data_IF_894164280682
#
_entry.id   IF_894164280682
#
_cell.length_a   1.000
_cell.length_b   1.000
_cell.length_c   1.000
_cell.angle_alpha   90.00
_cell.angle_beta   90.00
_cell.angle_gamma   90.00
#
_symmetry.space_group_name_H-M   'P 1'
#
loop_
_entity.id
_entity.type
_entity.pdbx_description
1 polymer ?
#
# COMPACT_ATOMS: atom_id res chain seq x y z
N UNK A 1 21.56 8.43 -4.23
CA UNK A 1 20.24 8.22 -4.10
C UNK A 1 19.50 9.35 -3.87
N UNK A 2 18.51 9.89 -4.85
CA UNK A 2 17.71 11.19 -4.39
C UNK A 2 17.57 11.16 -2.87
N UNK A 3 17.22 12.34 -1.88
CA UNK A 3 16.28 12.34 -1.19
C UNK A 3 15.15 13.07 -1.21
N UNK A 4 14.04 12.51 -0.95
CA UNK A 4 12.80 12.62 -1.02
C UNK A 4 11.97 12.88 0.01
N UNK A 5 11.63 14.14 0.39
CA UNK A 5 10.82 14.36 1.91
C UNK A 5 9.57 13.05 1.84
N UNK A 6 9.28 12.99 3.14
CA UNK A 6 7.94 11.96 2.86
C UNK A 6 6.98 12.34 2.90
N UNK A 7 6.29 13.88 3.09
CA UNK A 7 4.84 13.85 3.38
C UNK A 7 4.62 13.85 1.15
N UNK A 8 5.83 14.28 0.59
CA UNK A 8 5.28 14.69 -0.77
C UNK A 8 5.56 13.38 -1.32
N UNK A 9 5.97 12.45 -0.66
CA UNK A 9 6.13 10.83 -1.40
C UNK A 9 4.91 10.38 -0.86
N UNK A 10 4.60 10.22 0.16
CA UNK A 10 2.99 9.70 0.54
C UNK A 10 1.71 10.45 -0.41
N UNK A 11 1.29 11.51 -0.88
CA UNK A 11 0.56 12.14 -1.15
C UNK A 11 0.77 11.51 -2.78
N UNK A 12 2.05 11.58 -3.17
CA UNK A 12 2.46 10.77 -4.91
C UNK A 12 1.61 9.56 -4.95
N UNK A 13 2.42 9.09 -3.89
CA UNK A 13 1.82 7.21 -3.60
C UNK A 13 0.74 6.75 -3.78
N UNK A 14 -0.49 7.71 -2.85
CA UNK A 14 -1.91 7.13 -2.60
C UNK A 14 -2.39 7.99 -3.68
N UNK A 15 -2.37 8.89 -4.63
CA UNK A 15 -2.47 9.22 -5.82
C UNK A 15 -2.35 8.08 -6.79
N UNK A 16 -1.21 7.49 -6.80
CA UNK A 16 -1.09 6.75 -7.97
C UNK A 16 -1.94 5.21 -7.44
N UNK A 17 -2.03 5.14 -6.11
CA UNK A 17 -2.99 3.53 -5.77
C UNK A 17 -4.68 3.83 -6.22
N UNK A 18 -4.90 5.30 -5.65
CA UNK A 18 -6.09 5.76 -5.81
C UNK A 18 -6.92 5.99 -7.46
N UNK A 19 -5.62 5.90 -8.29
CA UNK A 19 -5.85 5.91 -9.87
C UNK A 19 -6.08 4.51 -10.54
N UNK A 20 -5.75 3.76 -9.86
CA UNK A 20 -5.84 2.15 -9.78
C UNK A 20 -6.99 1.89 -9.75
N UNK A 21 -8.07 2.41 -8.99
CA UNK A 21 -9.18 2.48 -8.52
C UNK A 21 -8.94 1.70 -6.61
N UNK A 22 -8.27 1.96 -5.96
CA UNK A 22 -7.84 1.54 -4.53
C UNK A 22 -8.73 2.86 -3.82
N UNK A 23 -9.50 2.27 -2.98
CA UNK A 23 -10.32 3.38 -2.13
C UNK A 23 -9.10 4.67 -1.15
N UNK A 24 -9.71 5.50 -0.81
CA UNK A 24 -8.28 6.71 -0.76
C UNK A 24 -8.29 6.23 1.12
N UNK A 25 -9.14 5.13 1.63
CA UNK A 25 -8.97 5.05 3.42
C UNK A 25 -7.44 3.93 2.80
N UNK A 26 -7.62 2.73 2.12
CA UNK A 26 -6.75 2.11 1.90
C UNK A 26 -5.81 2.56 1.46
N UNK A 27 -5.54 3.19 -0.12
CA UNK A 27 -4.82 3.69 -0.35
C UNK A 27 -3.37 4.65 0.47
N UNK A 28 -3.84 5.65 1.62
CA UNK A 28 -3.49 5.78 2.79
C UNK A 28 -2.75 4.96 3.45
N UNK A 29 -3.46 3.50 3.84
CA UNK A 29 -2.78 2.81 4.60
C UNK A 29 -1.56 2.35 4.13
N UNK A 30 -1.62 1.65 2.72
CA UNK A 30 -1.08 1.04 1.99
C UNK A 30 0.38 2.32 1.77
N UNK A 31 -0.04 3.17 1.76
CA UNK A 31 1.30 4.23 1.10
C UNK A 31 2.23 4.61 2.56
N UNK A 32 1.08 4.64 3.89
CA UNK A 32 2.07 4.59 4.91
C UNK A 32 3.22 3.68 5.31
N UNK A 33 2.53 2.85 5.60
CA UNK A 33 3.48 1.51 5.75
C UNK A 33 4.76 1.43 4.61
N UNK A 34 4.38 1.84 3.36
CA UNK A 34 5.57 1.82 2.47
C UNK A 34 6.83 3.22 2.76
N UNK A 35 6.29 4.34 3.30
CA UNK A 35 7.08 5.24 3.59
C UNK A 35 7.65 5.57 5.15
N UNK A 36 6.54 4.24 5.33
CA UNK A 36 7.45 4.31 7.03
C UNK A 36 8.52 3.17 6.68
N UNK A 37 8.37 2.23 6.12
CA UNK A 37 9.32 1.39 5.81
C UNK A 37 11.02 2.22 5.23
N UNK A 38 10.14 2.92 4.37
CA UNK A 38 11.78 3.57 3.77
C UNK A 38 12.19 4.58 5.25
N UNK A 39 11.75 5.52 5.98
CA UNK A 39 11.88 5.78 7.17
C UNK A 39 12.61 5.03 8.08
N UNK A 40 12.35 3.69 8.46
CA UNK A 40 12.92 2.78 9.28
C UNK A 40 14.20 2.70 8.72
N UNK A 41 14.67 2.63 7.48
CA UNK A 41 15.64 2.02 7.12
C UNK A 41 15.26 0.91 6.34
N UNK A 42 14.62 0.37 6.21
CA UNK A 42 13.85 -0.92 5.48
C UNK A 42 13.38 -0.89 3.86
N UNK A 43 14.44 0.21 3.15
CA UNK A 43 14.18 0.38 1.88
C UNK A 43 13.92 -1.30 0.22
N UNK A 44 13.99 -2.26 1.03
CA UNK A 44 13.40 -3.13 0.11
C UNK A 44 12.04 -3.66 0.48
N UNK A 45 11.31 -2.83 1.45
CA UNK A 45 9.97 -2.83 2.00
C UNK A 45 9.42 -1.55 1.74
N UNK A 46 9.75 -0.65 1.07
CA UNK A 46 9.35 0.83 1.00
C UNK A 46 8.68 1.48 -0.58
N UNK A 47 8.96 2.50 -0.48
CA UNK A 47 8.39 3.41 -2.12
C UNK A 47 8.72 2.11 -3.40
N UNK A 48 9.87 1.15 -3.07
CA UNK A 48 10.65 0.86 -4.11
C UNK A 48 9.07 -0.24 -4.45
N UNK A 49 8.34 -0.66 -3.69
CA UNK A 49 7.20 -1.88 -4.11
C UNK A 49 6.08 -1.07 -4.99
N UNK A 50 6.31 -0.14 -4.49
CA UNK A 50 5.05 0.61 -5.37
C UNK A 50 4.41 0.56 -6.71
N UNK A 51 5.53 0.44 -8.00
CA UNK A 51 5.91 0.36 -9.25
C UNK A 51 4.81 -1.59 -8.93
N UNK A 52 5.36 -2.46 -8.54
CA UNK A 52 5.19 -3.74 -9.07
C UNK A 52 3.34 -3.55 -7.88
N UNK A 53 3.14 -3.20 -7.03
CA UNK A 53 1.63 -3.20 -6.50
C UNK A 53 0.50 -2.38 -7.70
N UNK A 54 1.35 -1.43 -8.08
CA UNK A 54 0.36 -0.51 -9.23
C UNK A 54 0.04 -1.44 -10.36
N UNK A 55 1.11 -2.20 -11.05
CA UNK A 55 1.27 -3.29 -11.84
C UNK A 55 0.22 -4.77 -11.99
N UNK A 56 0.53 -4.83 -9.99
CA UNK A 56 -0.51 -6.14 -10.39
C UNK A 56 -1.96 -5.69 -9.75
N UNK A 57 -2.35 -4.59 -9.27
CA UNK A 57 -3.52 -3.76 -9.58
C UNK A 57 -4.49 -3.56 -10.73
N UNK A 58 -3.42 -2.87 -11.79
CA UNK A 58 -3.69 -3.18 -13.13
C UNK A 58 -4.44 -3.79 -13.45
N UNK A 59 -3.51 -5.55 -13.31
CA UNK A 59 -3.64 -6.60 -14.23
C UNK A 59 -5.01 -7.30 -13.45
N UNK A 60 -5.24 -6.24 -12.59
CA UNK A 60 -6.60 -7.18 -11.75
C UNK A 60 -6.53 -8.73 -11.10
N UNK A 61 -4.63 -9.00 -10.89
CA UNK A 61 -4.36 -10.16 -10.11
C UNK A 61 -4.11 -10.19 -8.54
N UNK A 62 -3.98 -8.16 -8.00
CA UNK A 62 -4.78 -7.86 -7.06
C UNK A 62 -5.90 -6.97 -7.32
N UNK A 63 -6.54 -7.38 -6.08
CA UNK A 63 -8.27 -6.34 -6.53
C UNK A 63 -8.03 -5.68 -5.56
N UNK A 64 -8.31 -4.00 -5.64
CA UNK A 64 -8.38 -2.95 -4.76
C UNK A 64 -9.19 -3.30 -3.56
N UNK A 65 -10.19 -3.95 -3.29
CA UNK A 65 -11.06 -3.97 -2.53
C UNK A 65 -11.47 -5.99 -2.49
N UNK A 66 -11.45 -6.57 -1.54
CA UNK A 66 -11.66 -8.05 -0.87
C UNK A 66 -12.78 -7.53 -0.34
N UNK A 67 -13.47 -8.64 -0.42
CA UNK A 67 -14.72 -9.53 0.50
C UNK A 67 -13.79 -10.09 1.87
N UNK A 68 -13.30 -9.48 2.74
CA UNK A 68 -12.44 -10.05 4.07
C UNK A 68 -14.13 -10.55 4.96
N UNK A 69 -13.88 -11.69 5.10
CA UNK A 69 -14.73 -12.95 5.52
C UNK A 69 -13.98 -13.70 6.61
N UNK A 70 -14.63 -13.02 8.20
CA UNK A 70 -14.06 -14.10 8.85
C UNK A 70 -14.64 -15.78 8.88
N UNK A 71 -13.41 -16.73 8.90
CA UNK A 71 -14.39 -18.17 8.44
C UNK A 71 -14.47 -18.95 9.61
N UNK A 72 -13.35 -18.76 10.59
CA UNK A 72 -13.82 -19.17 12.29
C UNK A 72 -13.21 -18.22 13.02
N UNK A 73 -13.43 -18.03 14.07
CA UNK A 73 -14.10 -17.33 15.33
C UNK A 73 -13.31 -18.45 16.50
N UNK A 74 -12.42 -17.97 17.41
CA UNK A 74 -12.55 -18.39 18.76
C UNK A 74 -12.21 -17.17 20.09
N UNK A 75 -12.31 -17.72 21.05
CA UNK A 75 -11.97 -16.38 21.89
C UNK A 75 -11.10 -15.79 21.85
N UNK A 76 -9.55 -16.46 21.02
CA UNK A 76 -8.11 -15.94 21.03
C UNK A 76 -7.55 -16.26 19.42
N UNK A 77 -8.64 -16.33 18.84
CA UNK A 77 -8.41 -16.93 17.35
C UNK A 77 -9.29 -16.77 16.40
N UNK A 78 -8.82 -15.69 15.37
CA UNK A 78 -10.24 -15.57 14.43
C UNK A 78 -9.71 -15.96 12.34
#
# INVERSE_FOLDING_TARGET
>A
MPHIQHEPLRELSQALYEAVGVPADQAKIMTDHLVDANLFGHDSHGSIRTPGYLKSLSEGTHKPVGKLNIIRETSTTA
#
